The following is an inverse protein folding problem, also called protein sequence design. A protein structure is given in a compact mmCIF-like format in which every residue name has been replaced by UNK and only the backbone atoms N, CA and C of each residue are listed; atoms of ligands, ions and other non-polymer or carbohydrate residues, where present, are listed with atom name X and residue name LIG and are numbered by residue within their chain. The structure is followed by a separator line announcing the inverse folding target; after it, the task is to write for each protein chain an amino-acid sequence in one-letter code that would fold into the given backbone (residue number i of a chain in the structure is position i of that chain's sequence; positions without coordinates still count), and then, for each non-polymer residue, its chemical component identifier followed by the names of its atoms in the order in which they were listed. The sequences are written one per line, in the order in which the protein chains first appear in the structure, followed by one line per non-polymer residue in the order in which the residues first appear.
data_IF_062515983412
#
_entry.id   IF_062515983412
#
_cell.length_a   1.000
_cell.length_b   1.000
_cell.length_c   1.000
_cell.angle_alpha   90.00
_cell.angle_beta   90.00
_cell.angle_gamma   90.00
#
_symmetry.space_group_name_H-M   'P 1'
#
loop_
_entity.id
_entity.type
_entity.pdbx_description
1 polymer ?
#
# COMPACT_ATOMS: atom_id res chain seq x y z
N UNK A 1 10.15 -21.45 -52.56
CA UNK A 1 11.62 -20.80 -51.67
C UNK A 1 11.00 -20.30 -50.65
N UNK A 2 9.73 -19.76 -50.35
CA UNK A 2 9.40 -18.91 -49.41
C UNK A 2 8.61 -19.84 -47.84
N UNK A 3 8.65 -21.12 -48.09
CA UNK A 3 8.55 -21.83 -46.70
C UNK A 3 9.65 -21.93 -45.61
N UNK A 4 10.84 -21.98 -46.41
CA UNK A 4 11.68 -21.90 -45.69
C UNK A 4 12.64 -20.41 -44.66
N UNK A 5 12.44 -19.17 -45.42
CA UNK A 5 12.25 -18.32 -44.61
C UNK A 5 11.41 -18.11 -43.48
N UNK A 6 9.94 -18.17 -43.73
CA UNK A 6 9.40 -18.30 -43.00
C UNK A 6 8.89 -19.31 -41.45
N UNK A 7 9.55 -20.55 -41.78
CA UNK A 7 9.99 -21.84 -40.49
C UNK A 7 10.92 -21.28 -39.82
N UNK A 8 12.10 -20.23 -40.38
CA UNK A 8 13.43 -19.46 -39.78
C UNK A 8 13.15 -18.29 -39.07
N UNK A 9 11.92 -17.83 -39.64
CA UNK A 9 11.41 -16.31 -38.47
C UNK A 9 10.66 -17.00 -37.46
N UNK A 10 9.65 -18.09 -38.04
CA UNK A 10 8.65 -18.91 -36.57
C UNK A 10 9.71 -18.97 -35.76
N UNK A 11 10.89 -19.90 -36.08
CA UNK A 11 12.03 -20.56 -35.47
C UNK A 11 12.46 -18.97 -34.24
N UNK A 12 13.06 -18.08 -34.74
CA UNK A 12 13.62 -16.88 -33.91
C UNK A 12 12.31 -16.09 -33.01
N UNK A 13 11.59 -15.90 -33.63
CA UNK A 13 10.24 -15.58 -32.55
C UNK A 13 10.15 -16.26 -31.38
N UNK A 14 9.80 -17.72 -31.92
CA UNK A 14 9.86 -18.83 -30.29
C UNK A 14 11.09 -18.47 -29.76
N UNK A 15 12.24 -18.62 -30.14
CA UNK A 15 13.36 -18.71 -29.37
C UNK A 15 13.42 -17.30 -28.64
N UNK A 16 13.42 -16.40 -29.04
CA UNK A 16 13.22 -14.85 -28.26
C UNK A 16 12.38 -14.86 -27.29
N UNK A 17 11.22 -15.75 -27.45
CA UNK A 17 9.85 -15.72 -26.71
C UNK A 17 10.19 -16.35 -25.67
N UNK A 18 11.04 -17.51 -25.33
CA UNK A 18 11.37 -18.54 -24.16
C UNK A 18 12.71 -17.62 -24.14
N UNK A 19 13.50 -17.02 -24.43
CA UNK A 19 14.38 -16.58 -23.60
C UNK A 19 14.09 -15.25 -22.94
N UNK A 20 13.32 -14.73 -23.57
CA UNK A 20 12.09 -13.52 -22.73
C UNK A 20 11.47 -14.33 -21.44
N UNK A 21 10.55 -15.55 -21.51
CA UNK A 21 10.27 -15.85 -20.63
C UNK A 21 11.50 -16.40 -19.42
N UNK A 22 12.69 -17.00 -20.00
CA UNK A 22 13.77 -17.48 -18.82
C UNK A 22 14.52 -16.27 -18.22
N UNK A 23 14.50 -14.79 -18.88
CA UNK A 23 14.57 -13.68 -18.30
C UNK A 23 13.69 -12.94 -17.70
N UNK A 24 12.06 -13.75 -17.43
CA UNK A 24 11.67 -13.71 -16.13
C UNK A 24 12.16 -13.59 -14.94
N UNK A 25 12.69 -12.89 -14.56
CA UNK A 25 13.31 -12.88 -13.26
C UNK A 25 12.37 -13.39 -12.53
N UNK A 26 11.99 -14.54 -11.59
CA UNK A 26 10.36 -14.27 -10.94
C UNK A 26 10.74 -13.36 -9.96
N UNK A 27 9.65 -12.34 -9.84
CA UNK A 27 10.04 -11.65 -8.61
C UNK A 27 9.78 -11.98 -7.16
N UNK A 28 10.64 -12.75 -6.89
CA UNK A 28 10.79 -13.27 -5.44
C UNK A 28 11.61 -11.39 -5.08
N UNK A 29 11.21 -10.63 -4.64
CA UNK A 29 11.88 -9.68 -3.91
C UNK A 29 10.77 -8.54 -4.41
N UNK A 30 9.62 -8.29 -4.28
CA UNK A 30 8.27 -7.67 -3.74
C UNK A 30 8.67 -8.07 -2.57
N UNK A 31 9.09 -8.01 -1.67
CA UNK A 31 9.34 -7.49 -0.37
C UNK A 31 8.10 -6.28 -0.07
N UNK A 32 6.95 -6.01 -0.43
CA UNK A 32 5.68 -5.73 0.27
C UNK A 32 6.09 -6.29 1.61
N UNK A 33 6.56 -6.05 2.77
CA UNK A 33 6.34 -6.66 4.17
C UNK A 33 4.85 -5.92 3.64
N UNK A 34 3.96 -7.53 3.64
CA UNK A 34 2.44 -7.29 4.06
C UNK A 34 1.87 -6.69 4.89
N UNK A 35 1.48 -5.34 5.05
CA UNK A 35 0.94 -5.11 6.55
C UNK A 35 0.11 -6.25 7.14
N UNK A 36 0.97 -6.81 8.42
CA UNK A 36 0.12 -7.71 8.72
C UNK A 36 -1.25 -7.69 8.85
N UNK A 37 -2.50 -8.55 8.02
CA UNK A 37 -3.48 -8.20 7.88
C UNK A 37 -4.03 -8.82 9.36
N UNK A 38 -4.14 -8.48 10.22
CA UNK A 38 -4.58 -8.67 11.84
C UNK A 38 -5.42 -10.06 11.40
N UNK A 39 -5.20 -10.74 12.27
CA UNK A 39 -5.48 -12.53 12.81
C UNK A 39 -7.13 -12.27 13.02
N UNK A 40 -7.85 -12.28 12.59
CA UNK A 40 -9.36 -11.75 12.37
C UNK A 40 -9.49 -12.23 13.52
N UNK A 41 -9.92 -11.24 14.21
CA UNK A 41 -10.31 -10.58 15.99
C UNK A 41 -10.86 -9.68 16.19
N UNK A 42 -11.81 -9.68 16.83
CA UNK A 42 -12.72 -8.34 17.28
C UNK A 42 -11.59 -7.74 18.50
N UNK A 43 -10.86 -7.03 18.64
CA UNK A 43 -9.87 -6.60 19.25
C UNK A 43 -10.54 -4.91 20.07
N UNK A 44 -11.14 -5.43 21.26
CA UNK A 44 -11.81 -3.67 21.75
C UNK A 44 -10.44 -2.61 21.84
N UNK A 45 -10.40 -1.65 20.80
CA UNK A 45 -9.24 -1.16 21.12
C UNK A 45 -10.60 0.31 21.74
N UNK A 46 -9.64 0.81 23.44
CA UNK A 46 -10.42 2.15 24.06
C UNK A 46 -10.24 3.31 23.07
N UNK A 47 -11.01 4.80 22.96
CA UNK A 47 -11.12 5.06 22.71
C UNK A 47 -9.91 6.51 22.31
N UNK A 48 -9.28 6.22 23.99
CA UNK A 48 -8.49 7.04 24.63
C UNK A 48 -6.91 6.97 23.76
N UNK A 49 -7.18 5.71 23.23
CA UNK A 49 -5.53 5.23 22.61
C UNK A 49 -5.75 5.07 20.90
N UNK A 50 -6.45 5.75 20.87
CA UNK A 50 -6.70 5.90 19.30
C UNK A 50 -6.56 7.23 18.30
N UNK A 51 -6.28 7.62 17.27
CA UNK A 51 -6.47 8.38 16.48
C UNK A 51 -6.54 8.21 15.17
N UNK A 52 -7.32 8.54 14.36
CA UNK A 52 -7.56 8.37 12.89
C UNK A 52 -6.94 9.80 12.14
N UNK A 53 -6.14 9.10 11.39
CA UNK A 53 -5.93 9.78 10.05
C UNK A 53 -6.73 9.91 8.30
N UNK A 54 -6.78 11.16 8.01
CA UNK A 54 -7.14 11.15 6.83
C UNK A 54 -6.25 11.63 6.04
N UNK A 55 -5.54 10.59 5.05
CA UNK A 55 -5.03 10.43 3.63
C UNK A 55 -5.26 11.20 2.55
N UNK A 56 -4.72 12.07 2.46
CA UNK A 56 -5.26 12.70 0.98
C UNK A 56 -4.22 13.10 -0.22
N UNK A 57 -4.70 13.95 -1.22
CA UNK A 57 -3.29 13.41 -2.52
C UNK A 57 -2.10 14.39 -1.67
N UNK A 58 -2.21 15.08 -1.26
CA UNK A 58 -0.85 16.13 -0.86
C UNK A 58 -0.18 15.88 0.57
N UNK A 59 -1.25 15.57 1.17
CA UNK A 59 -0.73 15.55 2.76
C UNK A 59 -2.04 14.65 3.90
N UNK A 60 -1.77 14.71 4.85
CA UNK A 60 -2.42 14.07 5.83
C UNK A 60 -3.31 15.08 7.05
N UNK A 61 -4.49 14.69 7.21
CA UNK A 61 -5.39 15.23 8.12
C UNK A 61 -5.84 14.53 9.38
N UNK A 62 -5.48 14.97 10.95
CA UNK A 62 -6.59 14.45 11.77
C UNK A 62 -6.81 15.43 12.56
N UNK A 63 -7.83 15.34 13.37
CA UNK A 63 -8.22 16.19 14.50
C UNK A 63 -7.20 17.04 15.41
N UNK A 64 -5.89 16.70 15.10
CA UNK A 64 -4.68 17.26 15.71
C UNK A 64 -4.17 18.50 14.65
N UNK A 65 -4.57 18.66 13.28
CA UNK A 65 -4.59 19.37 12.09
C UNK A 65 -4.44 18.99 10.73
N UNK A 66 -3.60 19.71 10.17
CA UNK A 66 -3.51 19.45 8.27
C UNK A 66 -2.10 19.35 8.48
N UNK A 67 -1.09 18.30 7.79
CA UNK A 67 0.70 18.43 7.52
C UNK A 67 0.66 17.48 5.99
N UNK A 68 1.89 17.97 5.35
CA UNK A 68 1.88 17.20 4.69
C UNK A 68 2.69 15.63 4.87
N UNK A 69 3.15 15.56 6.02
CA UNK A 69 3.78 14.17 6.96
C UNK A 69 3.13 14.15 8.05
N UNK A 70 3.34 12.53 8.38
CA UNK A 70 2.35 12.50 9.50
C UNK A 70 3.43 13.39 10.57
N UNK A 71 5.03 13.64 10.69
CA UNK A 71 5.80 14.68 11.51
C UNK A 71 5.15 16.14 11.91
N UNK A 72 4.62 16.54 11.03
CA UNK A 72 4.37 17.32 11.01
C UNK A 72 2.52 18.07 12.00
N UNK A 73 2.25 17.24 11.99
CA UNK A 73 1.12 16.87 12.89
C UNK A 73 1.31 16.94 14.36
N UNK A 74 0.85 18.31 15.33
CA UNK A 74 1.38 18.07 16.80
C UNK A 74 0.47 17.17 17.75
N UNK A 75 0.80 16.07 18.01
CA UNK A 75 0.08 15.25 18.50
C UNK A 75 -0.53 15.70 19.77
N UNK A 76 -1.52 16.34 20.34
CA UNK A 76 -1.04 16.58 22.18
C UNK A 76 -0.98 15.47 23.11
N UNK A 77 -1.50 14.40 22.56
CA UNK A 77 -1.22 13.29 23.21
C UNK A 77 -0.43 12.26 22.42
N UNK A 78 0.22 11.16 22.78
CA UNK A 78 0.82 10.09 21.23
C UNK A 78 -0.15 9.05 21.59
N UNK A 79 -1.29 9.27 20.18
CA UNK A 79 -1.70 7.78 20.49
C UNK A 79 -1.28 6.84 20.56
N UNK A 80 -1.82 5.72 20.71
CA UNK A 80 -1.14 4.06 21.26
C UNK A 80 -1.38 3.35 19.79
N UNK A 81 -2.38 3.64 18.95
CA UNK A 81 -2.52 3.48 17.70
C UNK A 81 -3.24 4.04 16.69
N UNK A 82 -2.87 4.03 15.92
CA UNK A 82 -2.99 5.02 14.31
C UNK A 82 -4.42 4.56 13.48
N UNK A 83 -5.13 4.34 13.03
CA UNK A 83 -6.05 4.36 12.01
C UNK A 83 -6.06 5.27 10.58
N UNK A 84 -5.36 5.06 9.60
CA UNK A 84 -5.30 5.28 8.65
C UNK A 84 -6.75 5.12 7.50
N UNK A 85 -7.25 6.03 6.96
CA UNK A 85 -8.11 6.23 5.91
C UNK A 85 -7.92 7.14 5.00
N UNK A 86 -8.71 6.17 3.84
CA UNK A 86 -8.39 7.29 2.83
C UNK A 86 -9.72 7.91 2.73
N UNK A 87 -8.97 9.54 2.64
CA UNK A 87 -10.13 10.56 1.98
C UNK A 87 -10.97 10.49 1.04
N UNK A 88 -10.83 9.66 -0.18
CA UNK A 88 -11.10 9.31 -1.43
C UNK A 88 -11.32 8.17 -2.12
N UNK A 89 -11.68 7.91 -2.83
CA UNK A 89 -10.78 6.28 -3.67
C UNK A 89 -10.15 6.33 -4.65
N UNK A 90 -9.61 7.71 -4.65
CA UNK A 90 -8.78 8.08 -5.76
C UNK A 90 -7.12 8.00 -5.09
N UNK A 91 -6.90 8.14 -3.78
CA UNK A 91 -6.15 7.94 -3.60
C UNK A 91 -4.95 6.54 -3.45
N UNK A 92 -3.95 6.45 -3.96
CA UNK A 92 -3.54 5.32 -4.52
C UNK A 92 -2.76 4.70 -3.10
N UNK A 93 -2.77 3.40 -3.62
CA UNK A 93 -2.20 2.27 -2.63
C UNK A 93 -1.12 2.92 -2.59
N UNK A 94 -0.33 3.26 -2.87
CA UNK A 94 1.08 3.98 -2.87
C UNK A 94 1.23 5.15 -1.70
N UNK A 95 0.50 5.58 -2.14
CA UNK A 95 0.27 6.56 -0.66
C UNK A 95 0.40 6.44 0.79
N UNK A 96 -1.14 5.54 0.31
CA UNK A 96 -1.75 4.54 1.81
C UNK A 96 -0.30 4.15 2.63
N UNK A 97 0.27 3.39 1.68
CA UNK A 97 1.51 2.62 2.14
C UNK A 97 2.58 3.67 2.24
N UNK A 98 3.11 5.02 1.74
CA UNK A 98 4.29 5.69 2.78
C UNK A 98 3.34 6.42 3.61
N UNK A 99 2.24 6.58 4.13
CA UNK A 99 1.91 7.44 5.59
C UNK A 99 1.89 6.06 6.55
N UNK A 100 1.04 4.37 6.30
CA UNK A 100 1.38 3.84 6.90
C UNK A 100 3.37 3.35 7.37
N UNK A 101 4.03 3.33 6.18
CA UNK A 101 6.00 3.22 6.69
C UNK A 101 6.14 4.35 7.69
N UNK A 102 5.58 5.61 7.52
CA UNK A 102 5.68 6.83 8.56
C UNK A 102 5.49 6.34 9.86
N UNK A 103 4.23 6.33 10.13
CA UNK A 103 3.72 6.26 11.08
C UNK A 103 4.40 4.74 11.90
N UNK A 104 4.67 4.28 11.02
CA UNK A 104 5.42 2.59 12.00
C UNK A 104 6.92 3.25 12.61
N UNK A 105 7.86 4.15 11.58
CA UNK A 105 8.97 4.86 12.02
C UNK A 105 8.86 5.79 13.02
N UNK A 106 7.95 6.56 13.45
CA UNK A 106 7.34 7.36 14.53
C UNK A 106 6.87 6.37 15.79
N UNK A 107 6.74 4.85 15.04
CA UNK A 107 7.03 4.39 16.33
C UNK A 107 5.41 4.11 17.21
N UNK A 108 4.17 4.40 16.02
CA UNK A 108 2.75 3.93 16.44
C UNK A 108 2.55 2.70 15.82
N UNK A 109 1.54 1.93 16.72
CA UNK A 109 0.86 0.94 16.15
C UNK A 109 -0.20 1.77 15.21
N UNK A 110 -0.37 0.56 14.10
CA UNK A 110 -0.83 1.11 12.89
C UNK A 110 -1.77 -0.32 12.32
N UNK A 111 -3.02 0.35 12.32
CA UNK A 111 -4.06 -0.22 11.72
C UNK A 111 -4.80 0.65 10.13
N UNK A 112 -4.99 -0.16 9.16
CA UNK A 112 -5.44 0.14 7.99
C UNK A 112 -7.12 0.31 8.70
N UNK A 113 -7.78 1.09 7.89
CA UNK A 113 -9.34 1.74 8.11
C UNK A 113 -9.74 1.29 6.70
N UNK A 114 -11.09 0.18 6.76
CA UNK A 114 -11.53 -0.28 5.41
C UNK A 114 -12.85 0.78 5.71
N UNK A 115 -12.85 1.16 4.85
CA UNK A 115 -14.02 2.21 5.09
C UNK A 115 -15.36 0.93 4.19
N UNK A 116 -16.63 0.93 5.52
CA UNK A 116 -17.36 -0.10 5.37
C UNK A 116 -18.19 -0.01 3.88
N UNK A 117 -18.59 -0.93 3.26
CA UNK A 117 -19.39 -1.07 2.12
C UNK A 117 -20.41 -0.63 2.45
N UNK A 118 -21.09 0.38 2.27
CA UNK A 118 -22.27 1.24 2.56
C UNK A 118 -23.13 0.84 1.29
N UNK A 119 -23.92 -0.33 1.76
CA UNK A 119 -25.14 -0.76 0.45
C UNK A 119 -26.13 0.24 0.94
N UNK A 120 -25.77 1.41 0.24
CA UNK A 120 -27.01 2.04 0.23
C UNK A 120 -28.14 1.64 -0.70
#
# INVERSE_FOLDING_TARGET
MICRGFVDLLFILLCSTIVLLAQSVPLRGLLAEPAEAGVGGTRALHGDELALISVTETGVASDAGTGETLAELEWPQKPGTLIIVPSSEAITHHRIMQVWREAQKAGFEVELGVQPEGKS
#
